data_IF_374165545063
#
_entry.id   IF_374165545063
#
_cell.length_a   1.000
_cell.length_b   1.000
_cell.length_c   1.000
_cell.angle_alpha   90.00
_cell.angle_beta   90.00
_cell.angle_gamma   90.00
#
_symmetry.space_group_name_H-M   'P 1'
#
loop_
_entity.id
_entity.type
_entity.pdbx_description
1 polymer ?
#
# COMPACT_ATOMS: atom_id res chain seq x y z
N UNK A 1 -5.53 22.25 -13.47
CA UNK A 1 -4.07 22.37 -12.91
C UNK A 1 -3.44 21.21 -13.39
N UNK A 2 -2.32 21.42 -14.50
CA UNK A 2 -1.69 20.54 -15.23
C UNK A 2 -0.50 19.90 -14.24
N UNK A 3 -0.56 19.00 -13.42
CA UNK A 3 0.60 18.88 -12.48
C UNK A 3 1.59 17.70 -13.70
N UNK A 4 2.72 17.98 -13.53
CA UNK A 4 3.78 17.36 -14.46
C UNK A 4 3.94 15.81 -13.63
N UNK A 5 2.73 15.05 -13.42
CA UNK A 5 2.73 13.82 -13.13
C UNK A 5 3.86 12.79 -13.67
N UNK A 6 4.50 12.31 -13.14
CA UNK A 6 5.86 10.93 -13.58
C UNK A 6 5.33 10.35 -12.65
N UNK A 7 5.47 8.75 -13.42
CA UNK A 7 4.54 7.49 -12.49
C UNK A 7 6.19 6.94 -12.03
N UNK A 8 6.55 6.26 -11.50
CA UNK A 8 7.59 5.45 -10.89
C UNK A 8 6.88 3.76 -10.63
N UNK A 9 7.63 2.89 -11.95
CA UNK A 9 7.08 1.54 -11.45
C UNK A 9 8.11 0.16 -11.02
N UNK A 10 7.97 -0.35 -10.34
CA UNK A 10 8.68 -1.35 -9.72
C UNK A 10 8.60 -2.48 -10.51
N UNK A 11 9.27 -2.92 -11.13
CA UNK A 11 8.66 -4.21 -11.50
C UNK A 11 9.82 -5.54 -10.77
N UNK A 12 8.73 -6.14 -10.58
CA UNK A 12 8.70 -7.35 -9.40
C UNK A 12 10.27 -8.52 -10.00
N UNK A 13 9.93 -8.79 -11.34
CA UNK A 13 10.89 -8.94 -12.17
C UNK A 13 11.26 -9.09 -13.49
N UNK A 14 11.79 -9.54 -14.32
CA UNK A 14 11.99 -9.29 -15.79
C UNK A 14 11.34 -9.75 -16.74
N UNK A 15 10.31 -10.40 -16.12
CA UNK A 15 9.04 -11.08 -17.20
C UNK A 15 7.85 -9.93 -17.07
N UNK A 16 7.81 -9.07 -16.01
CA UNK A 16 7.15 -7.94 -15.97
C UNK A 16 7.84 -6.62 -15.95
N UNK A 17 8.79 -7.14 -15.85
CA UNK A 17 9.17 -5.44 -16.39
C UNK A 17 9.04 -5.48 -18.21
N UNK A 18 9.27 -6.64 -19.13
CA UNK A 18 8.62 -6.53 -20.17
C UNK A 18 7.44 -6.36 -20.66
N UNK A 19 6.65 -7.02 -20.12
CA UNK A 19 5.22 -7.14 -20.29
C UNK A 19 4.66 -5.70 -19.63
N UNK A 20 5.41 -4.47 -19.07
CA UNK A 20 5.16 -3.10 -18.53
C UNK A 20 5.50 -2.32 -19.96
N UNK A 21 6.60 -2.71 -20.06
CA UNK A 21 7.31 -1.79 -21.14
C UNK A 21 6.23 -1.94 -22.94
N UNK A 22 5.81 -3.18 -23.03
CA UNK A 22 4.93 -3.39 -24.09
C UNK A 22 3.41 -2.48 -23.77
N UNK A 23 3.24 -2.65 -22.67
CA UNK A 23 2.08 -1.56 -22.45
C UNK A 23 1.99 -0.58 -22.65
N UNK A 24 3.73 0.15 -21.65
CA UNK A 24 3.88 1.23 -22.52
C UNK A 24 3.90 1.89 -23.50
N UNK A 25 4.36 1.45 -24.06
CA UNK A 25 4.96 1.49 -26.07
C UNK A 25 3.73 1.88 -26.80
N UNK A 26 2.65 1.81 -26.39
CA UNK A 26 1.45 1.84 -26.85
C UNK A 26 1.09 3.24 -26.13
N UNK A 27 1.63 3.86 -25.25
CA UNK A 27 1.09 5.19 -24.47
C UNK A 27 2.04 6.32 -24.18
N UNK A 28 3.17 6.48 -25.60
CA UNK A 28 4.05 7.19 -25.26
C UNK A 28 3.96 8.77 -24.37
N UNK A 29 2.66 8.83 -24.34
CA UNK A 29 2.45 10.33 -23.58
C UNK A 29 2.47 10.16 -21.89
N UNK A 30 2.62 9.36 -21.50
CA UNK A 30 2.59 8.85 -20.17
C UNK A 30 4.16 8.61 -19.37
N UNK A 31 5.19 9.78 -19.15
CA UNK A 31 5.99 10.01 -18.22
C UNK A 31 6.26 8.64 -17.11
N UNK A 32 6.82 7.54 -17.71
CA UNK A 32 6.85 6.53 -16.53
C UNK A 32 8.74 6.09 -16.69
N UNK A 33 9.04 6.26 -15.24
CA UNK A 33 10.22 5.44 -15.10
C UNK A 33 9.96 4.02 -14.64
N UNK A 34 10.38 3.10 -15.44
CA UNK A 34 10.53 1.74 -14.93
C UNK A 34 11.70 1.30 -13.74
N UNK A 35 11.90 0.80 -12.73
CA UNK A 35 12.57 0.30 -12.07
C UNK A 35 12.87 -1.21 -12.15
N UNK A 36 13.82 -2.23 -12.01
CA UNK A 36 13.82 -3.12 -11.84
C UNK A 36 14.09 -3.94 -10.25
N UNK A 37 12.99 -4.13 -9.90
CA UNK A 37 13.04 -4.29 -8.47
C UNK A 37 13.27 -3.24 -7.27
N UNK A 38 13.60 -2.51 -7.47
CA UNK A 38 14.00 -1.57 -6.18
C UNK A 38 12.28 -0.93 -6.24
N UNK A 39 11.52 -1.62 -5.63
CA UNK A 39 10.02 -1.56 -4.72
C UNK A 39 10.41 -0.11 -3.76
N UNK A 40 11.09 -0.42 -2.69
CA UNK A 40 11.54 0.62 -1.81
C UNK A 40 12.35 1.70 -2.49
N UNK A 41 12.99 1.99 -3.23
CA UNK A 41 13.53 3.18 -3.48
C UNK A 41 12.01 3.78 -4.28
N UNK A 42 11.42 3.13 -5.05
CA UNK A 42 10.46 3.41 -6.00
C UNK A 42 9.33 4.35 -4.69
N UNK A 43 9.06 3.68 -3.48
CA UNK A 43 8.44 4.11 -2.25
C UNK A 43 8.66 5.58 -2.27
N UNK A 44 10.13 5.13 -1.65
CA UNK A 44 10.99 6.65 -0.80
C UNK A 44 10.79 7.77 -1.77
N UNK A 45 10.89 7.62 -3.14
CA UNK A 45 11.12 8.98 -4.22
C UNK A 45 9.74 9.27 -4.54
N UNK A 46 8.53 8.57 -3.94
CA UNK A 46 7.23 8.57 -4.34
C UNK A 46 6.33 10.02 -3.35
N UNK A 47 5.26 10.81 -3.84
CA UNK A 47 4.85 11.79 -2.70
C UNK A 47 3.44 10.99 -2.81
N UNK A 48 3.03 10.40 -3.70
CA UNK A 48 1.98 9.25 -3.48
C UNK A 48 1.87 7.84 -3.44
N UNK A 49 1.90 6.89 -3.12
CA UNK A 49 1.84 5.76 -3.81
C UNK A 49 0.59 4.68 -3.67
N UNK A 50 0.44 4.27 -5.07
CA UNK A 50 -0.72 3.65 -5.46
C UNK A 50 -0.41 1.93 -5.70
N UNK A 51 -0.79 1.52 -4.02
CA UNK A 51 -0.07 -0.54 -3.97
C UNK A 51 -1.51 -1.40 -3.95
N UNK A 52 -1.25 -2.26 -3.84
CA UNK A 52 -1.95 -3.12 -3.41
C UNK A 52 -1.97 -3.76 -2.02
N UNK A 53 -3.36 -4.52 -1.36
CA UNK A 53 -2.94 -4.74 -0.20
C UNK A 53 -2.11 -5.56 0.08
N UNK A 54 -1.14 -5.54 1.16
CA UNK A 54 -0.18 -7.13 1.76
C UNK A 54 0.93 -5.61 2.87
N UNK A 55 2.02 -6.62 2.91
CA UNK A 55 2.96 -6.14 3.52
C UNK A 55 3.69 -4.44 2.85
N UNK A 56 3.68 -4.19 1.52
CA UNK A 56 4.05 -3.32 0.66
C UNK A 56 3.20 -1.91 1.49
N UNK A 57 1.75 -2.61 2.37
CA UNK A 57 1.37 -0.86 2.46
C UNK A 57 2.16 -0.53 3.63
N UNK A 58 2.44 -2.07 4.64
CA UNK A 58 3.21 -1.42 5.93
C UNK A 58 4.26 -1.37 5.78
N UNK A 59 4.84 -1.59 4.83
CA UNK A 59 6.18 -0.13 4.07
C UNK A 59 6.43 1.14 3.86
N UNK A 60 5.31 1.25 3.08
CA UNK A 60 4.86 2.43 2.44
C UNK A 60 4.22 3.41 4.06
N UNK A 61 3.60 2.88 4.71
CA UNK A 61 3.72 3.46 6.32
C UNK A 61 4.79 3.78 7.00
N UNK A 62 5.65 2.71 7.19
CA UNK A 62 6.54 2.86 7.76
C UNK A 62 7.62 4.08 6.81
N UNK A 63 7.71 4.21 5.56
CA UNK A 63 8.37 5.39 4.54
C UNK A 63 7.44 6.54 5.15
N UNK A 64 6.70 6.60 5.51
CA UNK A 64 5.21 7.96 5.83
C UNK A 64 5.05 8.14 4.37
N UNK A 65 4.33 7.13 3.59
CA UNK A 65 4.09 7.56 2.42
C UNK A 65 2.63 7.53 2.23
N UNK A 66 2.02 8.86 2.02
CA UNK A 66 0.33 8.64 1.54
C UNK A 66 0.11 7.56 0.54
N UNK A 67 -1.25 7.02 1.05
CA UNK A 67 -1.00 5.76 0.02
C UNK A 67 -2.08 5.65 -0.55
N UNK A 68 -2.85 5.35 -1.59
CA UNK A 68 -3.87 4.41 -2.49
C UNK A 68 -3.94 2.78 -2.31
N UNK A 69 -4.93 2.15 -1.40
CA UNK A 69 -4.84 0.78 -1.33
C UNK A 69 -6.04 0.21 -2.60
N UNK A 70 -5.44 0.05 -3.63
CA UNK A 70 -6.09 -0.99 -4.83
C UNK A 70 -6.20 -2.72 -4.55
N UNK A 71 -7.24 -3.18 -4.17
CA UNK A 71 -6.70 -4.95 -4.38
C UNK A 71 -8.08 -5.84 -5.30
N UNK A 72 -7.45 -6.69 -6.36
CA UNK A 72 -8.53 -7.27 -6.95
C UNK A 72 -8.24 -8.50 -7.05
N UNK A 73 -9.09 -9.44 -6.54
CA UNK A 73 -9.06 -10.96 -6.47
C UNK A 73 -9.54 -11.73 -7.57
N UNK A 74 -9.19 -12.34 -8.13
CA UNK A 74 -10.11 -13.19 -9.00
C UNK A 74 -11.70 -13.48 -8.22
N UNK A 75 -12.61 -13.45 -9.24
CA UNK A 75 -14.17 -13.44 -8.84
C UNK A 75 -14.13 -14.64 -8.22
N UNK A 76 -13.91 -16.13 -8.60
CA UNK A 76 -14.20 -16.84 -7.97
C UNK A 76 -13.24 -17.01 -6.15
N UNK A 77 -12.11 -16.86 -6.17
CA UNK A 77 -11.53 -16.66 -5.53
C UNK A 77 -12.27 -15.93 -4.22
N UNK A 78 -12.57 -14.50 -4.39
CA UNK A 78 -13.49 -13.85 -3.80
C UNK A 78 -14.70 -14.31 -3.03
N UNK A 79 -15.12 -14.32 -3.95
CA UNK A 79 -16.39 -15.55 -3.43
C UNK A 79 -16.44 -16.41 -2.78
N UNK A 80 -15.62 -17.09 -2.71
CA UNK A 80 -15.09 -18.47 -2.03
C UNK A 80 -15.07 -17.81 -0.48
N UNK A 81 -13.82 -16.63 -0.54
CA UNK A 81 -12.93 -16.11 0.75
C UNK A 81 -13.48 -14.83 1.58
N UNK A 82 -14.78 -14.49 0.76
CA UNK A 82 -15.65 -13.30 1.54
C UNK A 82 -16.58 -13.63 2.99
N UNK A 83 -17.32 -14.78 2.76
CA UNK A 83 -18.06 -14.98 3.60
C UNK A 83 -17.28 -15.06 5.26
N UNK A 84 -16.07 -14.79 5.08
CA UNK A 84 -14.86 -15.23 6.26
C UNK A 84 -14.13 -14.16 6.11
N UNK A 85 -14.31 -13.20 5.60
CA UNK A 85 -13.38 -12.16 6.33
C UNK A 85 -14.35 -10.96 6.99
N UNK A 86 -14.31 -11.47 8.54
CA UNK A 86 -14.70 -10.49 9.37
C UNK A 86 -13.83 -8.78 9.50
N UNK A 87 -13.19 -8.62 9.01
CA UNK A 87 -12.23 -7.43 9.19
C UNK A 87 -12.82 -6.55 8.22
N UNK A 88 -13.25 -5.54 8.54
CA UNK A 88 -14.24 -4.08 7.28
C UNK A 88 -12.60 -3.48 6.96
N UNK A 89 -11.19 -3.74 7.02
CA UNK A 89 -10.33 -3.30 6.26
C UNK A 89 -9.45 -4.34 5.77
N UNK A 90 -8.99 -4.29 4.41
CA UNK A 90 -7.90 -5.10 3.89
C UNK A 90 -6.43 -4.51 4.27
N UNK A 91 -5.76 -3.55 4.36
CA UNK A 91 -5.07 -3.22 4.24
C UNK A 91 -4.31 -3.00 6.12
N UNK A 92 -3.02 -3.19 6.52
CA UNK A 92 -2.47 -2.84 7.22
C UNK A 92 -2.40 -2.17 8.21
N UNK A 93 -1.84 -1.06 7.19
CA UNK A 93 -2.39 0.79 8.46
C UNK A 93 -4.05 0.72 9.01
N UNK A 94 -4.77 0.51 7.61
CA UNK A 94 -6.39 0.73 8.45
C UNK A 94 -6.62 -0.89 9.54
N UNK A 95 -6.30 -1.51 9.72
CA UNK A 95 -6.04 -2.54 10.61
C UNK A 95 -5.57 -1.62 12.07
N UNK A 96 -4.41 -1.81 12.27
CA UNK A 96 -3.60 -1.66 12.92
C UNK A 96 -4.72 0.10 13.97
N UNK A 97 -4.83 0.98 12.81
CA UNK A 97 -5.49 2.06 12.79
C UNK A 97 -6.94 1.74 13.33
N UNK A 98 -7.95 0.76 13.49
CA UNK A 98 -8.78 0.37 13.90
C UNK A 98 -9.95 1.33 12.77
N UNK A 99 -9.42 2.33 11.82
CA UNK A 99 -9.99 2.96 11.39
C UNK A 99 -9.69 2.92 9.76
N UNK A 100 -10.56 4.00 8.89
CA UNK A 100 -10.09 4.18 7.56
C UNK A 100 -9.42 5.51 7.35
N UNK A 101 -7.92 4.98 7.52
CA UNK A 101 -6.94 5.82 7.40
C UNK A 101 -6.46 6.30 5.71
N UNK A 102 -6.78 5.08 5.25
CA UNK A 102 -6.04 5.28 3.86
C UNK A 102 -6.69 4.79 3.17
N UNK A 103 -7.42 4.91 2.20
CA UNK A 103 -8.42 4.84 1.08
C UNK A 103 -8.26 3.26 0.37
N UNK A 104 -9.10 2.86 0.60
CA UNK A 104 -8.78 0.97 0.17
C UNK A 104 -10.00 0.99 -0.58
N UNK A 105 -9.94 0.31 -2.27
CA UNK A 105 -10.36 -0.07 -3.16
C UNK A 105 -10.66 -1.52 -3.51
N UNK A 106 -11.47 -2.23 -2.93
CA UNK A 106 -11.86 -3.64 -3.33
C UNK A 106 -12.78 -4.13 -4.17
N UNK A 107 -11.97 -5.25 -5.06
CA UNK A 107 -13.00 -5.63 -6.01
C UNK A 107 -13.95 -4.82 -6.67
N UNK A 108 -15.29 -4.44 -6.95
CA UNK A 108 -15.70 -3.72 -7.97
C UNK A 108 -15.61 -1.93 -7.81
N UNK A 109 -15.40 -2.06 -5.99
CA UNK A 109 -14.96 -0.65 -5.98
C UNK A 109 -13.64 0.18 -6.84
N UNK A 110 -12.51 -0.79 -7.15
CA UNK A 110 -11.55 -0.55 -7.83
C UNK A 110 -11.42 0.09 -9.38
N UNK A 111 -12.31 0.58 -9.80
CA UNK A 111 -13.01 1.92 -10.64
C UNK A 111 -11.72 2.60 -11.20
N UNK A 112 -11.17 2.62 -12.21
CA UNK A 112 -10.12 4.39 -12.68
C UNK A 112 -10.65 5.63 -12.07
N UNK A 113 -11.95 5.50 -11.82
CA UNK A 113 -12.44 6.82 -11.88
C UNK A 113 -12.51 7.33 -10.06
N UNK A 114 -12.48 5.86 -9.38
CA UNK A 114 -12.49 5.90 -7.66
C UNK A 114 -11.10 6.20 -7.05
N UNK A 115 -9.95 5.39 -8.10
CA UNK A 115 -8.68 5.55 -7.84
C UNK A 115 -8.01 6.27 -8.24
N UNK A 116 -8.49 7.10 -9.73
CA UNK A 116 -8.02 8.90 -9.93
C UNK A 116 -8.42 9.57 -8.81
N UNK A 117 -9.27 9.63 -8.59
CA UNK A 117 -10.25 10.29 -7.00
C UNK A 117 -9.43 10.54 -6.26
N UNK A 118 -9.16 9.50 -5.59
CA UNK A 118 -8.15 9.45 -4.52
C UNK A 118 -6.92 9.66 -4.49
N UNK A 119 -6.35 9.38 -5.45
CA UNK A 119 -4.80 9.95 -5.93
C UNK A 119 -5.01 11.16 -5.93
N UNK A 120 -5.68 11.63 -6.76
CA UNK A 120 -5.62 13.30 -6.60
C UNK A 120 -6.08 13.88 -4.98
N UNK A 121 -6.81 13.23 -4.62
CA UNK A 121 -6.92 13.28 -3.03
C UNK A 121 -5.68 13.55 -1.97
N UNK A 122 -4.76 12.09 -2.59
CA UNK A 122 -3.90 12.31 -1.89
C UNK A 122 -2.38 12.73 -1.77
N UNK A 123 -2.67 13.76 -2.88
CA UNK A 123 -1.44 14.79 -3.14
C UNK A 123 -1.93 16.08 -1.95
N UNK A 124 -2.94 16.48 -1.20
CA UNK A 124 -3.62 17.34 -0.38
C UNK A 124 -2.74 17.47 0.74
N UNK A 125 -2.17 18.91 0.90
CA UNK A 125 -0.96 18.86 2.24
C UNK A 125 -1.96 18.54 3.14
N UNK A 126 -2.78 19.00 3.53
CA UNK A 126 -3.47 18.98 4.64
C UNK A 126 -3.66 17.45 5.08
N UNK A 127 -4.03 16.56 3.90
CA UNK A 127 -4.43 15.10 4.41
C UNK A 127 -3.16 14.67 4.58
N UNK A 128 -2.13 14.72 3.67
CA UNK A 128 -0.96 13.80 4.02
C UNK A 128 -0.64 14.32 5.39
N UNK A 129 -0.36 15.39 5.93
CA UNK A 129 0.29 15.97 7.03
C UNK A 129 -0.62 15.20 8.49
N UNK A 130 -1.89 14.88 8.23
CA UNK A 130 -2.77 14.13 8.86
C UNK A 130 -2.64 12.84 8.81
N UNK A 131 -2.55 12.07 7.59
CA UNK A 131 -2.42 11.01 7.23
C UNK A 131 -0.81 10.59 8.47
N UNK A 132 0.18 11.18 7.69
CA UNK A 132 1.64 10.95 7.89
C UNK A 132 1.61 11.55 9.87
N UNK A 133 1.09 12.35 10.31
CA UNK A 133 0.85 12.18 11.69
C UNK A 133 0.70 10.45 12.50
N UNK A 134 -0.31 10.17 11.70
CA UNK A 134 -1.30 8.99 12.09
C UNK A 134 -0.23 7.70 12.14
N UNK A 135 0.84 7.75 10.87
CA UNK A 135 1.39 6.99 10.65
C UNK A 135 2.72 6.73 11.42
N UNK A 136 3.28 7.69 12.01
CA UNK A 136 4.60 8.36 12.92
C UNK A 136 3.53 7.21 14.64
N UNK A 137 2.54 7.54 15.07
CA UNK A 137 1.90 7.16 15.97
C UNK A 137 1.81 5.72 16.02
N UNK A 138 1.19 5.17 14.86
CA UNK A 138 1.45 3.51 14.81
C UNK A 138 2.83 2.91 14.41
N UNK A 139 3.72 3.58 13.77
CA UNK A 139 5.03 3.16 13.67
C UNK A 139 6.16 3.12 15.67
N UNK A 140 5.37 3.87 16.11
CA UNK A 140 6.13 4.34 17.88
C UNK A 140 5.40 2.75 18.00
N UNK A 141 4.17 2.92 18.39
CA UNK A 141 3.52 1.91 18.58
C UNK A 141 4.34 0.19 18.06
N UNK A 142 4.63 -0.15 16.84
CA UNK A 142 5.06 -1.29 16.51
C UNK A 142 6.50 -1.38 17.03
N UNK A 143 7.20 -0.30 17.57
CA UNK A 143 8.63 -0.35 17.80
C UNK A 143 8.60 -0.99 18.88
N UNK A 144 8.14 -2.28 19.14
CA UNK A 144 8.93 -3.50 20.11
C UNK A 144 10.00 -3.99 19.98
N UNK A 145 10.85 -4.44 21.01
CA UNK A 145 11.02 -5.67 21.17
C UNK A 145 10.67 -6.73 20.87
N UNK A 146 10.23 -6.82 19.97
CA UNK A 146 9.37 -8.72 19.63
C UNK A 146 10.10 -8.93 20.04
N UNK A 147 11.61 -9.52 19.82
CA UNK A 147 12.66 -10.79 20.39
C UNK A 147 12.27 -10.74 21.88
N UNK A 148 12.50 -10.06 22.50
CA UNK A 148 12.14 -10.01 24.30
C UNK A 148 10.80 -10.25 24.46
N UNK A 149 9.81 -10.02 24.22
CA UNK A 149 8.72 -10.07 24.29
C UNK A 149 8.15 -11.83 23.89
N UNK A 150 8.70 -12.12 22.54
CA UNK A 150 8.54 -13.94 22.29
C UNK A 150 9.47 -14.72 23.32
N UNK A 151 10.26 -14.27 23.70
CA UNK A 151 11.14 -14.99 24.67
C UNK A 151 10.62 -14.62 26.45
N UNK A 152 9.89 -13.97 26.90
CA UNK A 152 9.07 -13.72 27.92
C UNK A 152 8.01 -14.53 27.34
N UNK A 153 6.96 -14.77 26.24
CA UNK A 153 5.74 -15.22 26.78
C UNK A 153 6.41 -16.59 26.67
N UNK A 154 6.92 -17.48 25.31
CA UNK A 154 8.10 -18.62 26.24
C UNK A 154 8.26 -19.29 27.40
N UNK A 155 9.27 -18.35 27.99
CA UNK A 155 9.24 -18.65 29.52
C UNK A 155 8.17 -19.05 30.14
N UNK A 156 7.22 -17.79 29.65
CA UNK A 156 5.79 -18.05 30.94
C UNK A 156 4.89 -19.62 30.20
N UNK A 157 4.99 -20.02 28.87
CA UNK A 157 4.24 -21.10 29.10
C UNK A 157 4.90 -22.61 29.43
N UNK A 158 6.44 -22.32 29.09
CA UNK A 158 7.00 -23.01 29.66
C UNK A 158 7.10 -23.86 31.10
N UNK A 159 7.38 -22.06 31.81
CA UNK A 159 7.09 -22.11 33.73
C UNK A 159 5.83 -22.38 34.27
N UNK A 160 4.70 -23.18 33.55
CA UNK A 160 3.36 -23.39 34.17
C UNK A 160 3.86 -25.29 33.83
#
# INVERSE_FOLDING_TARGET
>A
MGADLQLVIPAANQARHSQLSHILADRPEIKVCLLEQNSHLAMESADVVLLASGTTALEAMLLKKPMVVSYRLGAWTYRLISPFIKTPYASIPNLLANKMLVPEFIQDQATEANLVAAVVQAFDPEQQQAVIAEFEQLHQQLRVDSGALAAAAIVEVLGQ
#
